data_IF_678958057653
#
_entry.id   IF_678958057653
#
_cell.length_a   1.000
_cell.length_b   1.000
_cell.length_c   1.000
_cell.angle_alpha   90.00
_cell.angle_beta   90.00
_cell.angle_gamma   90.00
#
_symmetry.space_group_name_H-M   'P 1'
#
loop_
_entity.id
_entity.type
_entity.pdbx_description
1 polymer ?
#
# COMPACT_ATOMS: atom_id res chain seq x y z
N UNK A 1 -7.76 3.25 11.58
CA UNK A 1 -8.21 4.68 11.33
C UNK A 1 -7.23 5.45 10.08
N UNK A 2 -7.92 5.89 9.52
CA UNK A 2 -7.23 6.64 7.71
C UNK A 2 -7.23 8.25 8.38
N UNK A 3 -6.68 9.06 7.71
CA UNK A 3 -6.51 10.05 7.45
C UNK A 3 -5.61 10.16 5.91
N UNK A 4 -6.44 11.57 5.61
CA UNK A 4 -5.91 12.31 3.88
C UNK A 4 -5.60 13.61 3.96
N UNK A 5 -4.60 14.05 3.26
CA UNK A 5 -4.90 15.08 2.95
C UNK A 5 -4.44 15.39 1.77
N UNK A 6 -4.56 16.36 0.74
CA UNK A 6 -4.60 16.67 -0.65
C UNK A 6 -4.58 18.05 -1.36
N UNK A 7 -4.11 19.02 -1.96
CA UNK A 7 -3.63 19.89 -2.44
C UNK A 7 -3.39 19.32 -4.28
N UNK A 8 -4.16 20.60 -4.76
CA UNK A 8 -4.13 20.53 -6.33
C UNK A 8 -3.63 22.03 -6.53
N UNK A 9 -3.08 22.61 -7.30
CA UNK A 9 -3.01 23.50 -8.00
C UNK A 9 -3.02 23.74 -9.56
N UNK A 10 -3.69 23.81 -10.13
CA UNK A 10 -3.81 23.91 -11.77
C UNK A 10 -4.02 25.43 -12.25
N UNK A 11 -3.51 25.62 -13.20
CA UNK A 11 -3.16 26.74 -14.25
C UNK A 11 -3.23 26.54 -15.33
N UNK A 12 -4.69 27.39 -16.17
CA UNK A 12 -4.50 27.46 -18.22
C UNK A 12 -3.74 28.33 -18.07
N UNK A 13 -2.65 28.80 -19.08
CA UNK A 13 -2.59 29.51 -19.01
C UNK A 13 -3.06 30.18 -21.06
N UNK A 14 -2.23 31.38 -21.20
CA UNK A 14 -3.41 32.35 -22.86
C UNK A 14 -2.94 31.03 -23.99
N UNK A 15 -1.57 30.79 -23.97
CA UNK A 15 -1.42 29.96 -24.93
C UNK A 15 -1.88 28.53 -24.34
N UNK A 16 -2.70 28.24 -23.84
CA UNK A 16 -3.35 26.85 -24.22
C UNK A 16 -2.88 25.61 -23.24
N UNK A 17 -1.37 25.92 -23.46
CA UNK A 17 -1.22 25.00 -21.83
C UNK A 17 -1.54 25.38 -20.78
N UNK A 18 -2.12 23.43 -19.91
CA UNK A 18 -2.33 24.04 -18.73
C UNK A 18 -0.90 23.07 -17.93
N UNK A 19 -0.95 23.90 -16.80
CA UNK A 19 -0.07 22.77 -15.95
C UNK A 19 -0.79 22.64 -14.79
N UNK A 20 -0.35 21.34 -13.61
CA UNK A 20 -1.15 20.58 -12.38
C UNK A 20 0.16 20.48 -11.91
N UNK A 21 -0.23 20.44 -10.36
CA UNK A 21 0.74 20.29 -9.47
C UNK A 21 0.18 19.58 -8.16
N UNK A 22 -0.16 18.70 -7.69
CA UNK A 22 -0.58 17.81 -6.72
C UNK A 22 0.36 17.23 -5.91
N UNK A 23 -0.08 17.36 -4.49
CA UNK A 23 0.36 16.78 -3.32
C UNK A 23 -0.59 15.67 -2.67
N UNK A 24 -0.33 15.07 -1.80
CA UNK A 24 -1.26 14.32 -1.17
C UNK A 24 -0.18 13.32 -0.13
N UNK A 25 -0.55 13.53 0.98
CA UNK A 25 -0.46 13.00 2.30
C UNK A 25 -1.77 11.71 2.76
N UNK A 26 -1.19 10.24 3.23
CA UNK A 26 -1.99 9.60 3.73
C UNK A 26 -1.52 8.97 5.11
N UNK A 27 -2.16 9.10 6.12
CA UNK A 27 -1.82 8.06 7.08
C UNK A 27 -2.64 7.21 7.68
N UNK A 28 -2.40 5.54 7.54
CA UNK A 28 -3.21 5.21 8.10
C UNK A 28 -2.65 4.01 9.28
N UNK A 29 -3.85 3.74 10.54
CA UNK A 29 -2.82 3.06 11.50
C UNK A 29 -4.58 2.26 11.83
N UNK A 30 -3.91 0.48 11.65
CA UNK A 30 -4.81 -0.32 12.22
C UNK A 30 -4.18 -1.12 13.34
N UNK A 31 -5.11 -1.42 14.02
CA UNK A 31 -4.80 -2.48 15.27
C UNK A 31 -5.40 -3.72 15.04
N UNK A 32 -4.99 -4.84 14.53
CA UNK A 32 -6.03 -6.06 14.65
C UNK A 32 -5.65 -7.21 15.54
N UNK A 33 -6.36 -7.57 16.27
CA UNK A 33 -6.35 -8.41 17.10
C UNK A 33 -7.68 -9.56 17.34
N UNK A 34 -7.22 -11.04 17.66
CA UNK A 34 -8.08 -12.41 16.96
C UNK A 34 -7.61 -13.26 17.65
N UNK A 35 -8.17 -14.57 17.30
CA UNK A 35 -7.40 -16.13 17.21
C UNK A 35 -8.11 -16.39 15.78
N UNK A 36 -7.50 -17.50 15.31
CA UNK A 36 -7.38 -17.98 14.18
C UNK A 36 -7.06 -19.73 14.28
N UNK A 37 -7.45 -20.51 13.34
CA UNK A 37 -7.00 -22.01 13.24
C UNK A 37 -5.58 -22.11 12.73
N UNK A 38 -4.51 -22.41 12.76
CA UNK A 38 -3.74 -22.61 12.11
C UNK A 38 -3.06 -24.78 11.73
N UNK A 39 -3.62 -25.23 12.35
CA UNK A 39 -3.22 -26.60 11.73
C UNK A 39 -4.58 -27.31 12.33
N UNK A 40 -4.69 -28.55 11.72
CA UNK A 40 -5.51 -29.43 12.02
C UNK A 40 -5.69 -30.93 11.23
N UNK A 41 -6.19 -31.36 11.78
CA UNK A 41 -7.04 -33.01 11.09
C UNK A 41 -8.33 -32.50 11.15
N UNK A 42 -8.48 -33.35 9.33
CA UNK A 42 -10.13 -33.26 9.68
C UNK A 42 -10.21 -35.39 9.67
N UNK A 43 -11.65 -35.14 10.33
CA UNK A 43 -11.96 -36.57 10.86
C UNK A 43 -13.03 -36.66 11.13
N UNK A 44 -14.60 -37.25 10.18
CA UNK A 44 -15.79 -37.35 10.54
C UNK A 44 -16.01 -37.57 11.95
N UNK A 45 -16.34 -36.79 12.87
CA UNK A 45 -17.05 -36.45 14.52
C UNK A 45 -15.67 -36.22 15.03
N UNK A 46 -14.53 -36.13 15.09
CA UNK A 46 -13.11 -35.58 15.40
C UNK A 46 -11.94 -34.74 15.18
N UNK A 47 -12.56 -33.28 14.14
CA UNK A 47 -12.59 -31.98 13.76
C UNK A 47 -11.50 -31.70 15.00
N UNK A 48 -10.27 -31.56 14.63
CA UNK A 48 -9.60 -30.90 16.01
C UNK A 48 -8.17 -30.01 15.32
N UNK A 49 -8.74 -29.09 15.74
CA UNK A 49 -7.44 -27.95 15.08
C UNK A 49 -6.78 -27.25 16.21
N UNK A 50 -5.61 -26.33 16.29
CA UNK A 50 -4.78 -26.02 16.63
C UNK A 50 -5.37 -24.60 16.53
N UNK A 51 -5.54 -23.38 17.19
CA UNK A 51 -5.84 -22.16 17.33
C UNK A 51 -4.42 -21.23 17.87
N UNK A 52 -4.62 -20.23 17.39
CA UNK A 52 -3.51 -19.56 17.85
C UNK A 52 -3.78 -18.15 17.44
N UNK A 53 -3.50 -17.20 18.16
CA UNK A 53 -3.62 -16.10 18.07
C UNK A 53 -2.45 -14.73 17.89
N UNK A 54 -3.21 -13.67 17.57
CA UNK A 54 -1.78 -12.73 17.78
C UNK A 54 -2.60 -10.92 17.90
N UNK A 55 -1.85 -10.27 17.97
CA UNK A 55 -1.72 -8.61 17.61
C UNK A 55 -1.53 -8.30 16.74
N UNK A 56 -1.83 -7.60 16.24
CA UNK A 56 -1.08 -6.56 14.73
C UNK A 56 -1.09 -5.36 14.91
N UNK A 57 -0.31 -4.27 14.80
CA UNK A 57 -0.60 -2.98 15.18
C UNK A 57 0.15 -2.63 13.39
N UNK A 58 -0.30 -1.69 12.65
CA UNK A 58 0.12 -1.31 11.20
C UNK A 58 0.36 0.26 11.23
N UNK A 59 1.41 1.08 11.28
CA UNK A 59 1.20 2.24 10.87
C UNK A 59 2.09 2.33 9.59
N UNK A 60 0.97 2.89 8.27
CA UNK A 60 1.48 3.26 6.95
C UNK A 60 1.62 4.83 6.94
N UNK A 61 2.52 5.24 6.05
CA UNK A 61 2.37 6.42 6.10
C UNK A 61 2.99 6.35 4.16
N UNK A 62 1.96 6.95 3.38
CA UNK A 62 2.31 7.43 2.34
C UNK A 62 2.68 9.05 1.66
N UNK A 63 3.21 9.22 1.81
CA UNK A 63 3.28 11.26 0.91
C UNK A 63 3.78 10.97 -0.80
N UNK A 64 2.99 11.61 -1.77
CA UNK A 64 3.40 11.92 -3.09
C UNK A 64 3.24 13.10 -3.77
N UNK A 65 4.22 13.33 -4.55
CA UNK A 65 4.20 14.68 -5.64
C UNK A 65 3.80 14.29 -6.95
N UNK A 66 3.09 15.23 -7.72
CA UNK A 66 3.72 15.09 -9.17
C UNK A 66 3.17 17.07 -9.87
N UNK A 67 3.73 16.51 -10.92
CA UNK A 67 3.78 17.99 -11.61
C UNK A 67 3.85 17.61 -13.11
N UNK A 68 2.64 18.26 -13.66
CA UNK A 68 2.53 17.85 -15.00
C UNK A 68 2.50 19.42 -15.68
N UNK A 69 2.64 19.26 -17.32
CA UNK A 69 2.26 19.98 -18.48
C UNK A 69 1.65 19.48 -19.59
N UNK A 70 0.29 20.38 -19.81
CA UNK A 70 -0.16 19.88 -21.17
C UNK A 70 -0.14 20.78 -21.78
N UNK A 71 -0.41 21.11 -23.37
CA UNK A 71 -0.39 22.14 -24.55
C UNK A 71 -0.18 21.30 -25.58
N UNK A 72 -0.42 22.49 -26.76
CA UNK A 72 -0.13 22.28 -28.40
C UNK A 72 0.97 22.73 -28.41
N UNK A 73 1.75 22.27 -29.11
CA UNK A 73 3.09 22.78 -29.97
C UNK A 73 2.84 22.96 -31.24
N UNK A 74 3.51 23.88 -32.06
CA UNK A 74 3.27 23.78 -33.50
C UNK A 74 4.42 23.31 -34.11
N UNK A 75 4.82 22.21 -34.71
CA UNK A 75 5.50 21.66 -35.49
C UNK A 75 5.07 21.30 -36.98
N UNK A 76 6.36 21.14 -37.93
CA UNK A 76 6.08 20.80 -39.28
C UNK A 76 4.57 21.24 -40.21
N UNK A 77 4.34 22.94 -39.30
CA UNK A 77 3.05 23.53 -39.75
C UNK A 77 1.98 22.55 -39.14
N UNK A 78 1.82 22.02 -38.44
CA UNK A 78 0.51 21.44 -37.83
C UNK A 78 0.73 21.34 -36.18
N UNK A 79 -0.59 21.67 -35.64
CA UNK A 79 -0.98 21.18 -34.18
C UNK A 79 -0.70 20.07 -33.77
N UNK A 80 0.45 19.76 -32.65
CA UNK A 80 0.45 18.54 -32.04
C UNK A 80 -0.03 18.87 -30.25
N UNK A 81 -0.11 17.50 -29.74
CA UNK A 81 -0.69 17.53 -28.85
C UNK A 81 0.29 16.78 -27.56
N UNK A 82 0.69 17.75 -26.45
CA UNK A 82 2.26 17.35 -25.96
C UNK A 82 1.96 17.18 -24.55
N UNK A 83 1.83 16.12 -23.47
CA UNK A 83 1.99 16.24 -22.09
C UNK A 83 3.50 15.48 -21.45
N UNK A 84 3.78 16.10 -20.33
CA UNK A 84 5.27 15.77 -19.75
C UNK A 84 5.05 16.13 -17.68
N UNK A 85 5.46 15.11 -17.52
CA UNK A 85 5.24 15.77 -16.37
C UNK A 85 6.49 14.98 -15.33
N UNK A 86 6.75 14.99 -13.98
CA UNK A 86 7.30 14.50 -12.98
C UNK A 86 6.55 14.14 -11.78
N UNK A 87 7.05 12.83 -11.09
CA UNK A 87 6.37 12.57 -9.88
C UNK A 87 7.28 11.84 -8.75
N UNK A 88 7.18 12.07 -7.73
CA UNK A 88 7.79 11.49 -6.97
C UNK A 88 6.91 10.50 -5.73
N UNK A 89 6.84 9.43 -5.53
CA UNK A 89 6.25 8.77 -4.23
C UNK A 89 6.91 8.37 -2.83
N UNK A 90 6.80 8.19 -1.72
CA UNK A 90 7.44 7.59 -0.89
C UNK A 90 6.08 7.06 0.24
N UNK A 91 6.53 5.71 0.35
CA UNK A 91 5.94 5.09 1.31
C UNK A 91 7.05 4.07 2.65
N UNK A 92 6.17 4.74 3.67
CA UNK A 92 6.66 3.56 5.07
C UNK A 92 5.59 2.73 5.81
N UNK A 93 5.77 1.66 6.10
CA UNK A 93 5.45 0.77 6.47
C UNK A 93 6.14 0.27 7.68
N UNK A 94 5.73 0.72 9.09
CA UNK A 94 5.69 0.12 10.41
C UNK A 94 5.12 -0.70 10.97
N UNK A 95 5.14 -2.35 11.03
CA UNK A 95 4.05 -3.22 11.28
C UNK A 95 4.70 -3.84 12.13
N UNK A 96 4.04 -4.16 13.65
CA UNK A 96 4.55 -4.82 14.83
C UNK A 96 3.30 -6.04 15.16
N UNK A 97 3.87 -7.18 14.85
CA UNK A 97 3.15 -8.22 15.12
C UNK A 97 3.31 -8.75 17.09
N UNK A 98 2.36 -8.85 17.47
CA UNK A 98 2.87 -9.71 18.75
C UNK A 98 2.25 -10.90 18.80
N UNK A 99 3.27 -12.04 20.14
CA UNK A 99 2.05 -13.17 19.66
C UNK A 99 1.35 -12.88 20.85
N UNK A 100 0.78 -14.39 21.30
CA UNK A 100 0.01 -14.74 22.29
C UNK A 100 1.14 -16.21 22.66
N UNK A 101 1.87 -15.61 23.91
CA UNK A 101 3.14 -16.39 24.54
C UNK A 101 2.09 -17.46 25.55
N UNK A 102 2.71 -18.43 25.82
CA UNK A 102 1.99 -19.26 27.12
C UNK A 102 3.38 -19.33 27.95
N UNK A 103 2.90 -19.56 29.37
CA UNK A 103 3.74 -19.69 30.74
C UNK A 103 4.84 -20.91 30.60
N UNK A 104 5.65 -20.79 29.62
CA UNK A 104 7.23 -20.67 29.86
C UNK A 104 7.59 -19.28 28.66
N UNK A 105 6.78 -19.12 27.32
CA UNK A 105 7.20 -17.79 26.38
C UNK A 105 7.80 -18.98 25.32
N UNK A 106 6.86 -19.95 25.07
CA UNK A 106 6.83 -20.60 24.05
C UNK A 106 5.22 -19.86 23.17
N UNK A 107 5.25 -19.97 22.11
CA UNK A 107 3.80 -19.98 21.28
C UNK A 107 2.84 -20.51 21.57
N UNK A 108 1.73 -19.72 22.45
CA UNK A 108 0.33 -20.34 23.03
C UNK A 108 0.08 -20.76 21.85
N UNK A 109 -0.36 -21.88 21.97
CA UNK A 109 -1.41 -23.00 20.84
C UNK A 109 -2.12 -23.38 21.59
N UNK A 110 -3.72 -23.21 21.60
CA UNK A 110 -4.84 -24.25 22.19
C UNK A 110 -4.87 -25.08 20.80
N UNK A 111 -4.38 -26.17 21.52
CA UNK A 111 -4.92 -27.46 20.84
C UNK A 111 -6.34 -28.19 20.78
N UNK A 112 -6.26 -29.11 19.76
CA UNK A 112 -7.55 -30.16 20.00
C UNK A 112 -9.13 -29.50 19.97
N UNK A 113 -9.58 -28.33 18.65
CA UNK A 113 -10.35 -27.60 19.08
C UNK A 113 -11.07 -28.01 18.09
N UNK A 114 -12.94 -28.56 18.27
CA UNK A 114 -13.41 -28.53 17.58
C UNK A 114 -14.37 -26.86 17.17
N UNK A 115 -14.08 -27.12 15.61
CA UNK A 115 -14.80 -25.30 15.07
C UNK A 115 -16.22 -25.96 15.27
N UNK A 116 -17.06 -26.82 15.46
CA UNK A 116 -18.43 -27.24 15.25
C UNK A 116 -19.10 -26.90 17.23
N UNK A 117 -18.47 -27.17 18.35
CA UNK A 117 -18.38 -27.34 19.33
C UNK A 117 -17.57 -26.25 20.02
N UNK A 118 -16.75 -25.50 19.63
CA UNK A 118 -16.45 -24.49 20.35
C UNK A 118 -16.49 -22.97 20.74
N UNK A 119 -16.24 -22.52 21.94
CA UNK A 119 -16.75 -21.93 22.52
C UNK A 119 -15.76 -20.43 21.95
N UNK A 120 -15.72 -19.48 20.79
CA UNK A 120 -14.61 -18.74 20.81
C UNK A 120 -14.45 -17.93 21.88
N UNK A 121 -15.25 -17.25 22.86
CA UNK A 121 -15.39 -16.64 24.05
C UNK A 121 -14.33 -17.40 24.72
N UNK A 122 -14.29 -18.60 25.00
CA UNK A 122 -13.56 -19.38 25.76
C UNK A 122 -12.19 -18.97 26.08
N UNK A 123 -11.20 -18.43 25.42
CA UNK A 123 -10.31 -17.81 25.21
C UNK A 123 -10.65 -16.02 25.75
N UNK A 124 -9.61 -16.06 26.69
CA UNK A 124 -9.03 -14.34 26.99
C UNK A 124 -8.25 -13.69 26.49
N UNK A 125 -8.36 -12.28 26.18
CA UNK A 125 -7.77 -11.84 25.39
C UNK A 125 -6.42 -11.45 26.15
N UNK A 126 -6.89 -11.50 27.70
CA UNK A 126 -5.45 -11.05 28.78
C UNK A 126 -4.44 -12.29 28.84
N UNK A 127 -5.07 -13.68 28.71
CA UNK A 127 -4.12 -14.98 28.61
C UNK A 127 -2.96 -15.14 28.28
N UNK A 128 -2.98 -13.94 27.12
CA UNK A 128 -1.92 -13.78 25.65
C UNK A 128 -0.79 -12.76 26.12
N UNK A 129 0.20 -13.29 26.73
CA UNK A 129 1.40 -11.72 26.72
C UNK A 129 1.88 -11.18 25.64
N UNK A 130 1.95 -9.81 25.29
CA UNK A 130 2.44 -8.89 24.77
C UNK A 130 3.62 -8.60 24.32
N UNK A 131 4.71 -9.74 24.15
CA UNK A 131 6.29 -9.22 23.32
C UNK A 131 5.96 -9.61 22.08
N UNK A 132 6.67 -8.55 21.66
CA UNK A 132 6.57 -8.49 20.17
C UNK A 132 7.52 -9.74 19.29
N UNK A 133 6.52 -10.36 18.89
CA UNK A 133 7.67 -11.37 18.38
C UNK A 133 7.89 -11.51 16.79
N UNK A 134 7.83 -9.75 16.17
CA UNK A 134 8.31 -9.59 14.96
C UNK A 134 7.94 -8.30 14.46
N UNK A 135 8.98 -7.66 13.85
CA UNK A 135 8.67 -6.19 13.22
C UNK A 135 9.00 -5.48 12.15
N UNK A 136 8.36 -5.01 11.58
CA UNK A 136 8.76 -4.59 10.08
C UNK A 136 8.61 -3.16 9.99
N UNK A 137 10.35 -2.97 9.29
CA UNK A 137 10.05 -1.47 8.80
C UNK A 137 10.70 -1.45 7.36
N UNK A 138 9.75 -1.42 6.47
CA UNK A 138 9.84 -1.28 5.34
C UNK A 138 10.03 0.20 4.40
N UNK A 139 10.71 0.86 3.58
CA UNK A 139 10.42 2.14 2.89
C UNK A 139 10.55 1.72 1.25
N UNK A 140 9.52 2.24 0.69
CA UNK A 140 10.07 2.56 -1.00
C UNK A 140 9.86 3.85 -1.34
N UNK A 141 10.53 4.41 -2.35
CA UNK A 141 10.46 5.64 -3.00
C UNK A 141 10.60 4.80 -4.52
N UNK A 142 9.65 5.89 -4.92
CA UNK A 142 9.24 6.04 -6.00
C UNK A 142 9.43 7.22 -7.28
N UNK A 143 10.67 7.64 -7.65
CA UNK A 143 10.87 8.59 -8.71
C UNK A 143 10.82 8.77 -10.04
N UNK A 144 10.30 9.41 -10.78
CA UNK A 144 9.28 9.17 -12.24
C UNK A 144 9.75 10.34 -13.36
N UNK A 145 9.48 10.47 -14.33
CA UNK A 145 9.68 11.06 -15.25
C UNK A 145 8.68 10.80 -16.77
N UNK A 146 7.68 11.17 -17.32
CA UNK A 146 6.87 10.50 -18.06
C UNK A 146 6.74 12.12 -19.21
N UNK A 147 6.72 11.59 -20.77
CA UNK A 147 6.26 12.43 -21.69
C UNK A 147 5.24 11.87 -22.27
N UNK A 148 4.34 12.03 -22.99
CA UNK A 148 3.46 11.82 -23.99
C UNK A 148 2.95 12.52 -25.10
N UNK A 149 2.92 12.71 -26.19
CA UNK A 149 2.73 13.29 -27.50
C UNK A 149 1.58 12.69 -28.67
N UNK A 150 0.98 13.06 -29.44
CA UNK A 150 -0.27 13.09 -30.25
C UNK A 150 0.49 14.00 -31.18
N UNK A 151 0.92 13.40 -32.35
CA UNK A 151 1.32 13.94 -33.36
C UNK A 151 0.30 13.47 -34.32
N UNK A 152 -0.35 14.65 -34.74
CA UNK A 152 -1.04 15.21 -36.64
C UNK A 152 0.29 14.78 -37.32
N UNK A 153 0.27 13.70 -38.33
CA UNK A 153 0.99 13.19 -39.26
C UNK A 153 0.02 13.85 -40.42
N UNK A 154 -1.13 13.33 -40.51
CA UNK A 154 -1.69 14.16 -42.09
C UNK A 154 -3.77 14.30 -41.32
N UNK A 155 -4.33 15.21 -42.10
CA UNK A 155 -5.24 15.10 -41.66
C UNK A 155 -6.37 14.17 -40.65
N UNK A 156 -6.22 13.11 -41.16
CA UNK A 156 -7.22 11.66 -41.04
C UNK A 156 -6.28 10.97 -40.02
N UNK A 157 -5.00 11.33 -39.91
CA UNK A 157 -3.50 10.43 -39.18
C UNK A 157 -3.03 10.98 -37.78
N UNK A 158 -3.36 10.83 -36.62
CA UNK A 158 -2.66 10.76 -36.01
C UNK A 158 -1.54 9.99 -35.16
N UNK A 159 -0.43 9.92 -34.98
CA UNK A 159 0.69 9.16 -33.93
C UNK A 159 0.15 9.51 -32.40
N UNK A 160 0.37 8.53 -31.32
CA UNK A 160 0.41 8.42 -30.28
C UNK A 160 2.14 8.02 -29.78
N UNK A 161 2.59 8.33 -29.33
CA UNK A 161 4.00 7.83 -29.06
C UNK A 161 4.33 8.09 -27.19
N UNK A 162 4.60 7.53 -26.27
CA UNK A 162 5.06 8.25 -24.74
C UNK A 162 6.08 7.23 -24.42
N UNK A 163 6.95 7.52 -23.15
CA UNK A 163 7.60 7.11 -22.47
C UNK A 163 7.44 7.51 -21.18
N UNK A 164 7.90 6.18 -20.05
CA UNK A 164 8.27 6.58 -18.97
C UNK A 164 8.98 6.09 -18.34
N UNK A 165 10.25 6.69 -17.07
CA UNK A 165 11.41 5.91 -16.87
C UNK A 165 10.82 6.03 -15.23
N UNK A 166 10.94 5.28 -14.30
CA UNK A 166 10.76 4.95 -13.14
C UNK A 166 12.13 4.35 -12.56
N UNK A 167 12.33 4.89 -11.36
CA UNK A 167 13.83 4.98 -10.58
C UNK A 167 12.81 4.59 -9.15
N UNK A 168 13.34 2.99 -8.66
CA UNK A 168 12.66 2.74 -7.70
C UNK A 168 13.94 2.42 -6.75
N UNK A 169 13.65 2.08 -5.37
CA UNK A 169 14.60 2.18 -4.02
C UNK A 169 13.70 1.33 -3.32
N UNK A 170 13.66 0.60 -2.71
CA UNK A 170 13.20 -0.38 -1.68
C UNK A 170 14.16 -0.92 -0.24
N UNK A 171 14.13 -0.85 0.85
CA UNK A 171 14.48 -1.24 2.11
C UNK A 171 13.63 -1.68 3.06
N UNK A 172 13.70 -2.92 3.52
CA UNK A 172 13.00 -3.78 4.53
C UNK A 172 13.85 -4.53 5.49
N UNK A 173 13.83 -3.66 7.00
CA UNK A 173 14.03 -4.86 7.91
C UNK A 173 12.85 -5.60 8.75
N UNK A 174 13.28 -6.48 8.89
CA UNK A 174 12.51 -7.19 9.61
C UNK A 174 13.61 -8.00 10.41
N UNK A 175 12.54 -7.88 12.31
CA UNK A 175 13.82 -8.62 13.08
C UNK A 175 12.15 -9.58 13.72
#
# INVERSE_FOLDING_TARGET
>A
KETSLYAELKHTFENGWTTRAMARAVQGKSALDGAYFVSGDYAPGANLYDVMGGRYDYDKKQQSFDVSAQGPITLFGRVHDIALGASYRKDRWRDDGYGYLDTPGGYYMLGGVNPYTWDPDSIKRSDFVKDTLWSRDQRSELTSAYATGRFRLADPLSMIVGARLDWYDFDNKQY
#
